data_IF_964784000852
#
_entry.id   IF_964784000852
#
_cell.length_a   1.000
_cell.length_b   1.000
_cell.length_c   1.000
_cell.angle_alpha   90.00
_cell.angle_beta   90.00
_cell.angle_gamma   90.00
#
_symmetry.space_group_name_H-M   'P 1'
#
loop_
_entity.id
_entity.type
_entity.pdbx_description
1 polymer ?
#
# COMPACT_ATOMS: atom_id res chain seq x y z
N UNK A 1 -18.72 -2.00 8.48
CA UNK A 1 -17.64 -1.95 8.24
C UNK A 1 -17.36 -0.50 8.66
N UNK A 2 -17.47 0.46 7.63
CA UNK A 2 -16.57 1.77 8.00
C UNK A 2 -17.79 2.76 8.63
N UNK A 3 -19.31 2.57 8.47
CA UNK A 3 -20.00 3.21 9.31
C UNK A 3 -20.30 2.62 10.55
N UNK A 4 -19.76 1.40 10.61
CA UNK A 4 -20.21 0.71 11.72
C UNK A 4 -19.01 1.57 12.86
N UNK A 5 -17.52 1.64 12.49
CA UNK A 5 -16.58 2.32 12.80
C UNK A 5 -16.76 3.89 13.21
N UNK A 6 -17.43 4.92 12.54
CA UNK A 6 -18.08 5.72 12.80
C UNK A 6 -19.32 5.63 14.20
N UNK A 7 -19.75 4.54 14.06
CA UNK A 7 -21.18 4.30 14.66
C UNK A 7 -20.35 4.08 16.37
N UNK A 8 -18.61 3.46 16.27
CA UNK A 8 -18.36 3.44 17.23
C UNK A 8 -17.33 4.96 18.10
N UNK A 9 -17.36 5.73 17.54
CA UNK A 9 -16.81 6.42 17.74
C UNK A 9 -15.62 7.19 17.67
N UNK A 10 -15.04 6.58 16.19
CA UNK A 10 -14.26 7.00 15.10
C UNK A 10 -14.66 8.52 14.84
N UNK A 11 -13.71 9.58 14.64
CA UNK A 11 -14.18 10.55 14.25
C UNK A 11 -13.66 10.90 12.78
N UNK A 12 -12.00 10.68 12.71
CA UNK A 12 -11.40 10.44 11.77
C UNK A 12 -10.58 9.64 11.44
N UNK A 13 -9.98 8.92 10.00
CA UNK A 13 -8.99 8.36 9.81
C UNK A 13 -8.29 9.21 9.04
N UNK A 14 -6.84 9.24 9.03
CA UNK A 14 -5.79 10.14 8.58
C UNK A 14 -5.17 9.32 7.40
N UNK A 15 -5.10 8.07 7.67
CA UNK A 15 -4.44 7.41 6.62
C UNK A 15 -5.29 6.11 6.52
N UNK A 16 -5.44 5.62 4.88
CA UNK A 16 -6.33 4.20 4.77
C UNK A 16 -5.20 3.40 3.44
N UNK A 17 -4.84 2.42 4.12
CA UNK A 17 -4.20 1.45 2.83
C UNK A 17 -5.07 0.42 2.76
N UNK A 18 -5.18 0.33 0.89
CA UNK A 18 -6.68 -0.39 0.65
C UNK A 18 -5.26 -1.42 -0.54
N UNK A 19 -5.96 -2.33 -0.55
CA UNK A 19 -5.56 -3.23 -1.75
C UNK A 19 -5.30 -3.09 -3.61
N UNK A 20 -6.03 -1.64 -3.44
CA UNK A 20 -6.37 -1.21 -4.98
C UNK A 20 -7.90 -1.87 -5.64
N UNK A 21 -8.52 -2.20 -4.60
CA UNK A 21 -10.16 -3.02 -4.54
C UNK A 21 -10.90 -1.61 -5.62
N UNK A 22 -11.28 -2.16 -6.71
CA UNK A 22 -12.00 -0.94 -7.45
C UNK A 22 -13.75 -0.53 -6.38
N UNK A 23 -13.79 0.95 -6.18
CA UNK A 23 -15.32 1.57 -5.86
C UNK A 23 -14.65 1.74 -4.18
N UNK A 24 -13.66 0.82 -3.61
CA UNK A 24 -13.26 0.94 -2.47
C UNK A 24 -12.87 2.34 -1.70
N UNK A 25 -11.98 2.68 -2.62
CA UNK A 25 -11.53 4.48 -2.33
C UNK A 25 -13.16 5.16 -2.08
N UNK A 26 -13.56 4.87 -3.22
CA UNK A 26 -15.03 6.09 -3.08
C UNK A 26 -16.25 5.46 -1.60
N UNK A 27 -16.45 4.47 -1.10
CA UNK A 27 -16.84 4.04 -0.15
C UNK A 27 -15.97 4.64 1.27
N UNK A 28 -14.44 4.53 1.03
CA UNK A 28 -13.87 5.37 2.24
C UNK A 28 -14.03 6.96 2.81
N UNK A 29 -14.23 7.24 1.44
CA UNK A 29 -14.38 8.83 0.87
C UNK A 29 -15.66 9.26 1.04
N UNK A 30 -16.65 8.63 1.09
CA UNK A 30 -18.06 8.43 1.79
C UNK A 30 -17.98 9.34 3.02
N UNK A 31 -17.69 8.03 3.82
CA UNK A 31 -17.84 8.52 5.36
C UNK A 31 -16.52 9.19 5.82
N UNK A 32 -15.34 8.94 5.76
CA UNK A 32 -14.15 9.94 5.80
C UNK A 32 -13.72 11.08 5.23
N UNK A 33 -14.35 11.86 4.40
CA UNK A 33 -13.32 12.56 3.37
C UNK A 33 -12.38 13.52 3.68
N UNK A 34 -11.31 13.86 4.50
CA UNK A 34 -10.12 14.10 4.98
C UNK A 34 -9.65 12.59 5.20
N UNK A 35 -9.24 11.38 4.82
CA UNK A 35 -8.82 10.43 4.86
C UNK A 35 -7.73 10.52 3.51
N UNK A 36 -6.73 9.82 4.01
CA UNK A 36 -5.31 9.90 3.08
C UNK A 36 -5.41 8.55 2.11
N UNK A 37 -5.81 8.08 1.15
CA UNK A 37 -6.00 7.11 0.96
C UNK A 37 -4.48 6.40 0.10
N UNK A 38 -3.80 5.45 0.11
CA UNK A 38 -2.97 4.98 -0.18
C UNK A 38 -3.11 3.43 -1.08
N UNK A 39 -1.99 3.23 -1.13
CA UNK A 39 -2.05 1.86 -1.74
C UNK A 39 -1.30 1.05 -1.10
N UNK A 40 -1.81 0.04 -0.38
CA UNK A 40 -0.86 -1.22 0.77
C UNK A 40 0.04 -1.66 -0.14
N UNK A 41 1.35 -1.07 0.41
CA UNK A 41 3.05 -1.71 0.06
C UNK A 41 2.80 -3.16 0.44
N UNK A 42 2.04 -3.69 1.50
CA UNK A 42 2.23 -5.05 1.95
C UNK A 42 1.50 -5.99 0.90
N UNK A 43 0.38 -5.80 0.29
CA UNK A 43 -0.14 -6.28 -0.52
C UNK A 43 0.61 -6.61 -1.60
N UNK A 44 1.02 -5.09 -2.36
CA UNK A 44 1.72 -5.27 -3.25
C UNK A 44 2.62 -5.97 -3.02
N UNK A 45 3.80 -5.90 -2.14
CA UNK A 45 5.32 -7.00 -1.98
C UNK A 45 4.25 -8.62 -2.21
N UNK A 46 3.32 -8.73 -0.60
CA UNK A 46 3.08 -10.06 -1.20
C UNK A 46 2.86 -10.36 -2.12
N UNK A 47 2.11 -9.66 -2.95
CA UNK A 47 1.26 -10.25 -4.67
C UNK A 47 2.40 -10.16 -5.65
N UNK A 48 3.30 -9.39 -5.55
CA UNK A 48 5.01 -9.53 -6.09
C UNK A 48 5.91 -10.84 -5.97
N UNK A 49 5.38 -11.18 -4.54
CA UNK A 49 6.04 -12.45 -4.20
C UNK A 49 5.78 -13.94 -4.81
N UNK A 50 4.38 -13.72 -5.19
CA UNK A 50 3.60 -15.20 -5.71
C UNK A 50 4.57 -15.61 -6.69
N UNK A 51 5.12 -14.76 -7.88
CA UNK A 51 5.71 -15.05 -8.65
C UNK A 51 6.77 -15.64 -8.84
N UNK A 52 7.43 -14.92 -7.78
CA UNK A 52 9.08 -15.40 -7.02
C UNK A 52 9.53 -16.81 -6.78
N UNK A 53 10.28 -17.43 -7.40
CA UNK A 53 10.92 -19.08 -6.60
C UNK A 53 11.41 -18.97 -5.60
N UNK A 54 11.45 -19.65 -4.84
CA UNK A 54 11.89 -20.07 -3.57
C UNK A 54 13.50 -19.66 -3.51
N UNK A 55 14.06 -19.77 -4.24
CA UNK A 55 15.90 -20.11 -4.27
C UNK A 55 15.47 -18.27 -4.93
N UNK A 56 14.93 -17.06 -5.34
CA UNK A 56 15.35 -16.09 -5.43
C UNK A 56 14.60 -15.10 -4.66
N UNK A 57 13.81 -15.79 -3.52
CA UNK A 57 12.80 -15.26 -2.26
C UNK A 57 13.69 -13.58 -1.41
N UNK A 58 14.66 -14.79 -1.37
CA UNK A 58 15.76 -14.14 -0.47
C UNK A 58 16.59 -12.85 -0.72
N UNK A 59 17.06 -12.75 -2.44
CA UNK A 59 17.30 -11.74 -3.03
C UNK A 59 16.66 -10.78 -3.32
N UNK A 60 14.94 -11.10 -3.77
CA UNK A 60 13.85 -9.94 -4.34
C UNK A 60 13.71 -9.63 -2.85
N UNK A 61 13.11 -10.02 -1.98
CA UNK A 61 12.82 -9.54 -0.90
C UNK A 61 13.74 -8.24 -0.32
N UNK A 62 14.63 -8.70 -0.36
CA UNK A 62 16.07 -7.72 0.19
C UNK A 62 16.31 -6.47 -0.81
N UNK A 63 16.14 -6.48 -1.75
CA UNK A 63 16.00 -5.94 -2.98
C UNK A 63 14.81 -4.96 -2.47
N UNK A 64 13.49 -5.53 -2.68
CA UNK A 64 12.65 -4.54 -2.18
C UNK A 64 12.74 -3.78 -0.53
N UNK A 65 13.30 -4.63 0.48
CA UNK A 65 13.77 -3.86 1.43
C UNK A 65 14.29 -2.47 1.06
N UNK A 66 15.69 -2.82 0.26
CA UNK A 66 15.68 -1.21 -0.36
C UNK A 66 14.99 -0.40 -0.34
N UNK A 67 14.63 -0.50 -1.50
CA UNK A 67 13.52 0.39 -2.58
C UNK A 67 12.59 0.91 -1.42
N UNK A 68 11.82 0.23 -0.06
CA UNK A 68 10.76 0.86 0.61
C UNK A 68 11.88 1.94 1.55
N UNK A 69 12.74 1.57 1.62
CA UNK A 69 13.88 2.09 2.92
C UNK A 69 14.33 3.57 2.13
N UNK A 70 14.57 3.81 1.23
CA UNK A 70 15.06 4.73 0.69
C UNK A 70 14.11 6.13 0.69
N UNK A 71 14.67 6.92 1.64
CA UNK A 71 13.85 7.93 1.61
C UNK A 71 14.28 9.36 0.37
N UNK A 72 13.01 9.28 -0.19
CA UNK A 72 12.61 10.34 -1.41
C UNK A 72 11.97 9.98 -2.18
N UNK A 73 10.74 10.67 -3.22
CA UNK A 73 10.10 10.27 -3.89
C UNK A 73 11.08 9.79 -5.47
N UNK A 74 12.03 10.95 -5.30
CA UNK A 74 12.69 11.06 -6.44
C UNK A 74 14.16 9.92 -6.95
N UNK A 75 14.22 9.23 -5.60
CA UNK A 75 15.41 8.34 -5.58
C UNK A 75 14.19 6.76 -5.54
N UNK A 76 12.87 6.79 -5.66
CA UNK A 76 12.32 5.53 -5.96
C UNK A 76 12.01 5.79 -7.95
N UNK A 77 12.15 6.50 -8.62
CA UNK A 77 12.28 6.83 -9.97
C UNK A 77 13.40 5.54 -10.80
N UNK A 78 13.98 6.04 -9.95
CA UNK A 78 15.72 5.47 -10.41
C UNK A 78 15.64 3.86 -10.47
N UNK A 79 15.19 3.40 -9.71
CA UNK A 79 15.13 1.60 -9.65
C UNK A 79 13.88 1.16 -10.49
N UNK A 80 12.76 2.43 -11.36
CA UNK A 80 11.65 1.90 -12.21
C UNK A 80 12.44 1.75 -13.43
N UNK A 81 13.57 1.80 -13.55
CA UNK A 81 13.94 1.69 -15.14
C UNK A 81 15.22 1.10 -15.36
N UNK A 82 15.03 -0.28 -15.55
CA UNK A 82 15.82 -0.81 -16.22
C UNK A 82 15.28 -2.40 -16.15
N UNK A 83 14.59 -2.20 -16.97
CA UNK A 83 14.24 -4.04 -17.23
C UNK A 83 13.45 -3.37 -19.07
#
# INVERSE_FOLDING_TARGET
MLAELKNRGFQDILIACVDGLKDFPDAINSVYPQTHIQLCIIHMVRSSLKYVSWKDYKAVTSGLKTVYRRGGADDAECVRGRV
#
